data_IF_732912252474
#
_entry.id   IF_732912252474
#
_cell.length_a   1.000
_cell.length_b   1.000
_cell.length_c   1.000
_cell.angle_alpha   90.00
_cell.angle_beta   90.00
_cell.angle_gamma   90.00
#
_symmetry.space_group_name_H-M   'P 1'
#
loop_
_entity.id
_entity.type
_entity.pdbx_description
1 polymer ?
#
# COMPACT_ATOMS: atom_id res chain seq x y z
N UNK A 1 7.83 3.00 -0.08
CA UNK A 1 9.32 3.06 -0.98
C UNK A 1 8.79 3.32 -2.47
N UNK A 2 7.87 2.30 -2.76
CA UNK A 2 7.67 2.28 -4.74
C UNK A 2 7.15 3.69 -4.83
N UNK A 3 6.04 3.82 -4.32
CA UNK A 3 5.13 5.42 -4.59
C UNK A 3 5.90 6.56 -4.47
N UNK A 4 7.37 6.37 -3.40
CA UNK A 4 8.51 7.47 -3.27
C UNK A 4 9.30 7.67 -4.57
N UNK A 5 9.45 6.45 -4.83
CA UNK A 5 10.36 6.14 -6.11
C UNK A 5 9.40 6.92 -7.35
N UNK A 6 8.60 7.11 -7.47
CA UNK A 6 7.49 7.44 -8.65
C UNK A 6 6.67 8.87 -8.29
N UNK A 7 7.40 9.53 -7.19
CA UNK A 7 7.59 11.28 -6.96
C UNK A 7 5.65 11.17 -6.21
N UNK A 8 5.20 10.24 -5.42
CA UNK A 8 4.11 10.49 -5.19
C UNK A 8 4.47 10.82 -3.64
N UNK A 9 3.58 11.90 -2.96
CA UNK A 9 3.31 12.50 -1.42
C UNK A 9 2.74 11.06 -0.89
N UNK A 10 3.18 10.95 0.32
CA UNK A 10 2.78 9.46 1.02
C UNK A 10 1.89 9.92 2.32
N UNK A 11 0.76 9.47 2.52
CA UNK A 11 0.11 10.09 4.15
C UNK A 11 0.16 8.57 4.49
N UNK A 12 0.76 8.17 5.66
CA UNK A 12 0.53 6.93 6.10
C UNK A 12 -0.82 6.97 6.97
N UNK A 13 -1.52 5.82 7.29
CA UNK A 13 -2.75 5.51 8.43
C UNK A 13 -2.53 4.60 9.08
N UNK A 14 -2.63 4.91 10.28
CA UNK A 14 -2.46 4.18 11.36
C UNK A 14 -3.33 4.05 12.64
N UNK A 15 -3.53 3.40 13.57
CA UNK A 15 -4.28 3.26 14.89
C UNK A 15 -3.35 3.59 15.80
N UNK A 16 -2.16 3.05 15.93
CA UNK A 16 -0.81 3.51 16.74
C UNK A 16 -0.21 5.04 16.39
N UNK A 17 -0.99 5.34 17.55
CA UNK A 17 -0.55 6.80 18.10
C UNK A 17 0.98 7.11 18.42
N UNK A 18 1.42 6.29 18.57
CA UNK A 18 3.22 6.29 19.39
C UNK A 18 4.00 6.91 17.84
N UNK A 19 3.67 5.25 17.00
CA UNK A 19 4.36 5.43 15.65
C UNK A 19 3.63 6.64 14.61
N UNK A 20 2.38 6.93 14.65
CA UNK A 20 1.88 8.48 14.19
C UNK A 20 2.63 9.57 14.59
N UNK A 21 2.84 9.33 15.54
CA UNK A 21 3.34 10.73 16.35
C UNK A 21 5.46 10.78 16.02
N UNK A 22 5.59 9.76 16.10
CA UNK A 22 7.19 9.44 15.39
C UNK A 22 7.60 9.82 14.26
N UNK A 23 6.50 9.05 13.35
CA UNK A 23 6.52 10.18 11.81
C UNK A 23 6.25 10.90 11.71
N UNK A 24 5.73 11.97 12.16
CA UNK A 24 5.66 13.34 12.20
C UNK A 24 6.34 14.36 12.69
N UNK A 25 7.19 13.86 13.96
CA UNK A 25 8.38 14.03 14.24
C UNK A 25 9.60 14.07 13.35
N UNK A 26 9.97 12.75 13.07
CA UNK A 26 10.70 12.24 11.99
C UNK A 26 10.64 12.91 11.02
N UNK A 27 9.61 12.76 10.35
CA UNK A 27 9.46 13.17 8.40
C UNK A 27 10.16 12.46 7.69
N UNK A 28 11.07 11.58 8.09
CA UNK A 28 11.81 10.87 7.20
C UNK A 28 12.10 9.30 8.18
N UNK A 29 12.70 8.63 7.13
CA UNK A 29 12.90 7.18 7.50
C UNK A 29 13.76 6.35 6.71
N UNK A 30 15.00 5.89 7.48
CA UNK A 30 15.54 4.92 6.23
C UNK A 30 14.85 3.17 5.84
N UNK A 31 15.41 3.00 4.99
CA UNK A 31 15.31 1.67 4.49
C UNK A 31 16.91 0.95 4.47
N UNK A 32 17.36 0.18 4.97
CA UNK A 32 18.37 -0.21 5.44
C UNK A 32 18.46 -1.77 5.21
N UNK A 33 19.36 -1.84 4.02
CA UNK A 33 19.58 -3.10 3.31
C UNK A 33 20.03 -3.93 4.95
N UNK A 34 19.55 -5.61 5.23
CA UNK A 34 20.23 -6.34 5.91
C UNK A 34 21.65 -6.58 6.31
N UNK A 35 22.03 -6.75 4.68
CA UNK A 35 23.07 -7.61 4.32
C UNK A 35 24.66 -6.89 3.78
N UNK A 36 24.41 -5.26 3.05
CA UNK A 36 25.30 -4.79 2.41
C UNK A 36 25.57 -3.30 3.20
N UNK A 37 24.18 -2.82 3.94
CA UNK A 37 24.14 -1.86 5.02
C UNK A 37 23.45 -0.75 3.73
N UNK A 38 23.05 -0.70 2.53
CA UNK A 38 23.06 0.52 2.03
C UNK A 38 21.86 0.99 2.04
N UNK A 39 21.85 2.39 2.66
CA UNK A 39 20.54 3.10 2.41
C UNK A 39 19.55 4.05 1.81
N UNK A 40 18.39 3.67 1.88
CA UNK A 40 17.51 4.68 1.29
C UNK A 40 16.61 5.92 1.94
N UNK A 41 17.16 6.76 2.31
CA UNK A 41 16.17 7.69 2.95
C UNK A 41 14.62 7.76 1.83
N UNK A 42 13.81 8.03 2.85
CA UNK A 42 12.31 8.22 2.64
C UNK A 42 11.84 9.74 3.44
N UNK A 43 11.87 10.46 2.56
CA UNK A 43 11.59 12.03 3.07
C UNK A 43 10.09 12.55 2.76
N UNK A 44 9.10 13.44 3.45
CA UNK A 44 8.22 14.58 3.59
C UNK A 44 7.41 13.22 3.92
N UNK A 45 7.33 12.28 4.38
CA UNK A 45 6.11 11.23 5.11
C UNK A 45 5.43 12.49 6.30
N UNK A 46 4.11 11.98 6.23
CA UNK A 46 3.11 12.38 7.26
C UNK A 46 2.22 10.93 7.74
N UNK A 47 2.09 10.88 8.90
CA UNK A 47 1.27 10.20 8.86
C UNK A 47 -0.28 10.84 10.23
N UNK A 48 -1.25 10.21 9.96
CA UNK A 48 -2.51 10.52 10.22
C UNK A 48 -3.31 9.58 11.15
N UNK A 49 -4.12 9.73 12.22
CA UNK A 49 -4.69 8.57 12.86
C UNK A 49 -5.70 7.77 11.46
N UNK A 50 -6.07 6.85 11.62
CA UNK A 50 -7.79 6.29 11.10
C UNK A 50 -8.56 7.10 11.26
N UNK A 51 -9.13 7.48 12.66
CA UNK A 51 -10.29 8.21 12.86
C UNK A 51 -10.36 9.84 12.78
N UNK A 52 -8.91 10.29 12.40
CA UNK A 52 -8.38 11.88 12.05
C UNK A 52 -10.07 12.57 10.79
N UNK A 53 -10.65 13.04 10.92
CA UNK A 53 -11.06 13.69 9.96
C UNK A 53 -11.03 14.04 8.66
N UNK A 54 -9.32 14.49 8.85
CA UNK A 54 -8.67 14.87 7.73
C UNK A 54 -8.69 13.27 6.54
N UNK A 55 -8.81 12.35 7.09
CA UNK A 55 -8.60 11.04 5.98
C UNK A 55 -9.68 11.13 4.99
N UNK A 56 -11.32 11.57 5.06
CA UNK A 56 -12.19 11.86 3.92
C UNK A 56 -11.48 12.86 2.75
N UNK A 57 -10.31 14.21 3.63
CA UNK A 57 -9.70 14.98 2.49
C UNK A 57 -9.04 14.01 1.56
N UNK A 58 -7.52 13.34 2.39
CA UNK A 58 -6.63 12.79 1.50
C UNK A 58 -7.16 11.80 0.47
N UNK A 59 -8.42 11.14 1.15
CA UNK A 59 -8.91 9.92 0.19
C UNK A 59 -9.16 10.61 -1.37
N UNK A 60 -10.21 12.05 -0.88
CA UNK A 60 -10.09 12.24 -2.38
C UNK A 60 -9.29 13.12 -3.50
N UNK A 61 -7.64 13.00 -2.58
CA UNK A 61 -6.71 13.63 -3.14
C UNK A 61 -5.81 12.81 -3.93
N UNK A 62 -6.32 11.37 -2.84
CA UNK A 62 -5.30 10.22 -3.43
C UNK A 62 -5.35 9.23 -4.60
N UNK A 63 -4.30 9.62 -5.34
CA UNK A 63 -4.59 8.40 -6.99
C UNK A 63 -4.44 7.02 -7.08
N UNK A 64 -3.74 6.31 -5.20
CA UNK A 64 -3.65 5.00 -4.94
C UNK A 64 -4.12 4.83 -4.02
N UNK A 65 -4.38 4.41 -3.03
CA UNK A 65 -4.93 4.01 -1.40
C UNK A 65 -4.21 2.59 -1.61
N UNK A 66 -3.43 1.78 -0.54
CA UNK A 66 -2.69 0.79 -0.60
C UNK A 66 -2.70 0.47 1.17
N UNK A 67 -2.87 -1.22 1.23
CA UNK A 67 -2.43 -1.62 2.63
C UNK A 67 -1.65 -3.02 2.75
N UNK A 68 -1.11 -2.38 3.91
CA UNK A 68 -0.34 -3.98 4.47
C UNK A 68 -0.16 -3.76 6.19
N UNK A 69 -1.57 -4.64 6.15
CA UNK A 69 -2.29 -5.12 7.75
C UNK A 69 -2.38 -6.24 7.78
N UNK A 70 -2.38 -6.96 7.07
CA UNK A 70 -3.08 -8.43 7.41
C UNK A 70 -4.17 -8.62 6.54
N UNK A 71 -4.79 -8.77 5.41
CA UNK A 71 -5.36 -9.44 4.51
C UNK A 71 -7.07 -9.83 5.80
N UNK A 72 -6.99 -10.63 6.55
CA UNK A 72 -7.95 -10.54 7.84
C UNK A 72 -8.35 -9.17 8.83
N UNK A 73 -7.76 -8.05 8.96
CA UNK A 73 -7.62 -6.94 8.79
C UNK A 73 -8.72 -5.93 7.87
N UNK A 74 -8.80 -6.05 6.90
CA UNK A 74 -9.07 -5.37 5.64
C UNK A 74 -10.47 -5.17 6.23
N UNK A 75 -11.75 -5.67 6.39
CA UNK A 75 -12.70 -5.68 6.78
C UNK A 75 -13.30 -4.64 7.77
N UNK A 76 -12.51 -4.16 8.81
CA UNK A 76 -12.43 -2.72 9.72
C UNK A 76 -12.34 -2.04 9.34
N UNK A 77 -11.71 -1.60 7.66
CA UNK A 77 -11.85 -0.60 6.56
C UNK A 77 -12.74 -0.08 5.91
N UNK A 78 -13.81 -1.07 5.52
CA UNK A 78 -14.92 -0.79 5.36
C UNK A 78 -16.13 0.56 5.45
N UNK A 79 -16.06 0.65 7.12
CA UNK A 79 -16.64 1.64 7.20
C UNK A 79 -15.86 3.15 6.98
N UNK A 80 -14.80 3.01 6.76
CA UNK A 80 -14.18 4.57 6.36
C UNK A 80 -14.03 4.88 4.80
N UNK A 81 -14.48 3.41 3.84
CA UNK A 81 -14.39 3.65 2.57
C UNK A 81 -15.74 3.56 1.67
N UNK A 82 -16.49 2.88 2.35
CA UNK A 82 -17.84 2.66 1.99
C UNK A 82 -19.13 3.95 1.12
N UNK A 83 -18.35 5.22 1.92
CA UNK A 83 -19.20 5.94 1.52
C UNK A 83 -18.72 6.87 0.51
N UNK A 84 -17.52 6.84 0.69
CA UNK A 84 -16.21 7.45 -0.52
C UNK A 84 -16.06 6.65 -1.80
N UNK A 85 -15.96 5.51 -1.67
CA UNK A 85 -16.07 4.57 -3.04
C UNK A 85 -17.51 4.70 -3.82
N UNK A 86 -18.81 4.53 -2.98
CA UNK A 86 -19.90 4.77 -3.56
C UNK A 86 -20.33 6.44 -4.07
N UNK A 87 -18.88 7.41 -3.76
CA UNK A 87 -19.45 8.80 -4.62
C UNK A 87 -18.58 9.45 -5.47
N UNK A 88 -17.05 8.54 -5.26
CA UNK A 88 -15.99 8.77 -5.46
C UNK A 88 -16.32 8.97 -6.95
N UNK A 89 -15.85 10.44 -8.11
CA UNK A 89 -16.02 10.35 -9.28
C UNK A 89 -14.67 10.28 -10.47
N UNK A 90 -13.58 10.46 -9.46
CA UNK A 90 -12.38 9.82 -10.77
C UNK A 90 -11.56 8.72 -10.41
N UNK A 91 -10.52 8.65 -11.50
CA UNK A 91 -10.16 7.13 -11.03
C UNK A 91 -9.28 7.36 -9.68
N UNK A 92 -9.17 6.10 -9.11
CA UNK A 92 -8.50 5.95 -7.80
C UNK A 92 -8.43 4.39 -8.17
N UNK A 93 -7.31 4.07 -7.66
CA UNK A 93 -6.27 2.73 -7.39
C UNK A 93 -6.19 2.17 -6.42
N UNK A 94 -7.37 1.36 -5.97
CA UNK A 94 -6.84 0.56 -4.90
C UNK A 94 -5.71 -1.15 -4.63
N UNK A 95 -4.69 -1.09 -3.94
CA UNK A 95 -3.95 -2.19 -4.12
C UNK A 95 -3.69 -2.90 -2.72
N UNK A 96 -3.83 -3.51 -2.85
CA UNK A 96 -3.67 -4.08 -1.36
C UNK A 96 -2.34 -5.15 -1.13
N UNK A 97 -1.31 -4.84 -0.51
CA UNK A 97 -0.44 -4.81 -0.45
C UNK A 97 0.22 -6.19 0.63
N UNK A 98 -0.73 -6.78 0.69
CA UNK A 98 -0.84 -7.98 2.01
C UNK A 98 -0.51 -9.26 0.71
N UNK A 99 0.35 -10.42 1.78
CA UNK A 99 0.29 -11.96 1.75
C UNK A 99 -1.08 -12.36 1.71
N UNK A 100 -0.98 -13.28 0.40
CA UNK A 100 -2.05 -14.17 -0.05
C UNK A 100 -3.06 -14.02 -1.63
N UNK A 101 -3.94 -14.45 -1.67
CA UNK A 101 -4.30 -14.96 -3.42
C UNK A 101 -5.37 -13.50 -3.46
N UNK A 102 -5.16 -12.88 -5.00
CA UNK A 102 -6.31 -12.19 -4.98
C UNK A 102 -6.64 -10.84 -3.98
N UNK A 103 -5.49 -10.37 -3.61
CA UNK A 103 -6.49 -9.69 -1.98
C UNK A 103 -7.24 -8.39 -2.08
N UNK A 104 -6.95 -7.73 -3.43
CA UNK A 104 -7.80 -6.59 -3.68
C UNK A 104 -8.60 -6.91 -4.23
N UNK A 105 -9.25 -7.67 -5.08
CA UNK A 105 -10.47 -8.30 -5.53
C UNK A 105 -11.18 -8.71 -4.18
N UNK A 106 -10.67 -9.58 -3.67
CA UNK A 106 -11.45 -10.21 -2.49
C UNK A 106 -12.10 -8.81 -1.30
N UNK A 107 -11.63 -7.73 -0.66
CA UNK A 107 -11.37 -6.67 -0.23
C UNK A 107 -12.52 -6.24 -1.04
N UNK A 108 -12.58 -6.20 -2.03
CA UNK A 108 -13.64 -5.03 -3.26
C UNK A 108 -15.27 -5.69 -3.13
N UNK A 109 -14.82 -7.51 -2.64
CA UNK A 109 -16.65 -7.62 -2.41
C UNK A 109 -16.76 -7.46 -0.81
N UNK A 110 -16.42 -6.70 0.11
CA UNK A 110 -16.49 -6.46 1.03
C UNK A 110 -18.01 -4.96 1.22
N UNK A 111 -17.60 -4.62 0.28
CA UNK A 111 -18.36 -3.18 0.29
C UNK A 111 -19.74 -3.41 -1.05
N UNK A 112 -20.62 -2.49 -0.47
CA UNK A 112 -22.09 -3.25 -1.17
C UNK A 112 -22.31 -2.41 -2.48
N UNK A 113 -21.38 -1.00 -2.70
CA UNK A 113 -21.38 -0.70 -4.04
C UNK A 113 -20.02 0.11 -3.92
N UNK A 114 -19.30 -0.19 -5.26
CA UNK A 114 -18.47 0.80 -5.46
C UNK A 114 -18.99 0.93 -6.98
N UNK A 115 -18.04 2.55 -7.13
CA UNK A 115 -18.04 3.07 -8.68
C UNK A 115 -17.55 2.60 -9.29
N UNK A 116 -17.57 2.29 -10.88
CA UNK A 116 -16.65 1.41 -11.80
C UNK A 116 -15.53 2.55 -11.90
N UNK A 117 -15.03 3.59 -11.28
CA UNK A 117 -13.94 4.42 -11.44
C UNK A 117 -12.97 4.02 -10.22
N UNK A 118 -13.33 3.13 -9.39
CA UNK A 118 -12.52 2.91 -8.18
C UNK A 118 -11.73 1.43 -8.59
N UNK A 119 -10.44 0.97 -8.98
CA UNK A 119 -10.01 0.03 -9.43
C UNK A 119 -9.42 -1.01 -8.46
N UNK A 120 -10.22 -1.81 -8.25
CA UNK A 120 -9.03 -2.96 -7.11
C UNK A 120 -8.17 -3.23 -8.38
N UNK A 121 -6.36 -3.47 -7.80
CA UNK A 121 -5.88 -4.11 -8.43
C UNK A 121 -5.17 -4.68 -7.65
N UNK A 122 -4.98 -6.53 -8.23
CA UNK A 122 -4.29 -7.52 -7.34
C UNK A 122 -3.27 -7.50 -7.65
N UNK A 123 -2.05 -7.79 -6.50
CA UNK A 123 -0.53 -7.50 -6.50
C UNK A 123 -0.04 -9.22 -5.90
N UNK A 124 1.16 -9.73 -6.44
CA UNK A 124 1.85 -10.52 -5.50
C UNK A 124 2.67 -9.32 -4.95
N UNK A 125 2.95 -9.65 -3.75
CA UNK A 125 4.19 -8.97 -3.42
C UNK A 125 5.53 -9.98 -2.40
N UNK A 126 6.60 -9.40 -2.46
CA UNK A 126 7.76 -10.38 -1.97
C UNK A 126 8.73 -9.64 -1.46
N UNK A 127 8.98 -9.35 -0.38
CA UNK A 127 10.27 -9.02 0.59
C UNK A 127 10.41 -9.22 1.79
N UNK A 128 11.63 -9.72 2.38
CA UNK A 128 11.71 -10.06 4.04
C UNK A 128 11.95 -8.38 4.38
N UNK A 129 11.34 -8.53 5.79
CA UNK A 129 11.32 -7.95 6.81
C UNK A 129 11.48 -8.35 8.06
N UNK A 130 13.08 -8.72 8.68
CA UNK A 130 12.90 -9.04 9.61
C UNK A 130 12.19 -8.37 10.63
N UNK A 131 11.79 -8.83 11.82
CA UNK A 131 11.39 -8.23 13.10
C UNK A 131 12.56 -8.10 14.21
N UNK A 132 12.98 -6.29 13.54
CA UNK A 132 13.96 -5.79 14.37
C UNK A 132 13.85 -4.63 14.54
N UNK A 133 13.43 -4.70 16.57
CA UNK A 133 13.08 -3.62 17.43
C UNK A 133 14.23 -2.53 16.51
N UNK A 134 13.79 -1.04 17.26
CA UNK A 134 14.50 -0.02 16.65
C UNK A 134 13.96 0.97 17.71
N UNK A 135 14.33 2.03 17.97
CA UNK A 135 14.00 3.21 18.82
C UNK A 135 13.57 4.61 17.93
N UNK A 136 13.80 4.40 16.57
CA UNK A 136 13.33 5.09 15.31
C UNK A 136 12.44 4.43 14.83
N UNK A 137 12.02 4.95 13.39
CA UNK A 137 11.09 4.38 12.81
C UNK A 137 11.92 3.97 11.64
N UNK A 138 12.98 3.63 11.56
CA UNK A 138 14.13 2.76 9.93
C UNK A 138 13.17 1.63 9.91
N UNK A 139 13.45 0.80 8.85
CA UNK A 139 13.35 -0.45 8.41
C UNK A 139 14.42 -1.01 7.93
N UNK A 140 14.55 -2.32 8.36
CA UNK A 140 15.28 -2.98 7.87
C UNK A 140 14.86 -4.27 6.96
N UNK A 141 15.45 -4.53 6.08
CA UNK A 141 14.82 -5.10 5.05
C UNK A 141 15.64 -6.22 3.80
N UNK A 142 15.73 -7.51 3.57
CA UNK A 142 16.15 -7.71 2.09
C UNK A 142 16.77 -7.01 1.05
N UNK A 143 17.11 -6.67 0.58
CA UNK A 143 17.47 -6.02 -0.79
C UNK A 143 16.83 -6.42 -2.19
N UNK A 144 16.64 -7.74 -1.98
CA UNK A 144 15.70 -8.61 -2.97
C UNK A 144 14.09 -8.17 -2.32
N UNK A 145 13.28 -7.87 -3.36
CA UNK A 145 11.57 -7.36 -3.20
C UNK A 145 11.13 -7.51 -4.55
N UNK A 146 9.74 -8.31 -5.13
CA UNK A 146 9.15 -8.30 -6.00
C UNK A 146 7.27 -7.64 -5.52
N UNK A 147 7.13 -6.74 -6.65
CA UNK A 147 5.82 -6.64 -6.99
C UNK A 147 5.46 -6.84 -8.03
N UNK A 148 4.50 -7.65 -8.52
CA UNK A 148 4.23 -7.74 -10.12
C UNK A 148 2.39 -7.27 -9.46
N UNK A 149 1.74 -6.76 -10.45
CA UNK A 149 0.36 -6.55 -10.63
C UNK A 149 -0.18 -6.94 -11.56
N UNK A 150 -1.11 -7.36 -11.31
CA UNK A 150 -2.40 -7.58 -12.88
C UNK A 150 -2.63 -6.55 -13.66
N UNK A 151 -2.26 -7.03 -15.26
CA UNK A 151 -2.06 -5.82 -15.83
C UNK A 151 -3.30 -5.72 -16.25
N UNK A 152 -4.48 -6.77 -16.76
CA UNK A 152 -5.92 -6.42 -16.86
C UNK A 152 -6.57 -5.19 -16.47
N UNK A 153 -6.71 -4.66 -15.21
CA UNK A 153 -6.97 -3.42 -15.10
C UNK A 153 -6.00 -2.65 -15.13
N UNK A 154 -5.18 -2.23 -15.97
CA UNK A 154 -4.28 -1.17 -15.94
C UNK A 154 -4.42 -0.31 -17.09
N UNK A 155 -5.43 -0.41 -18.10
CA UNK A 155 -5.80 0.26 -19.49
C UNK A 155 -5.42 2.20 -19.18
N UNK A 156 -4.57 2.22 -19.29
CA UNK A 156 -4.41 3.61 -19.67
C UNK A 156 -3.65 4.58 -18.61
N UNK A 157 -3.32 3.88 -17.68
CA UNK A 157 -2.11 4.46 -16.53
C UNK A 157 -0.98 4.42 -16.73
N UNK A 158 -0.37 4.72 -15.85
CA UNK A 158 1.53 5.14 -16.21
C UNK A 158 1.59 4.00 -14.76
N UNK A 159 2.72 3.52 -16.06
CA UNK A 159 3.48 2.07 -15.00
C UNK A 159 4.17 2.50 -14.03
N UNK A 160 3.72 1.86 -12.68
CA UNK A 160 4.65 2.49 -11.43
C UNK A 160 5.91 1.42 -11.70
N UNK A 161 7.48 2.79 -11.65
CA UNK A 161 8.56 2.20 -11.12
C UNK A 161 8.59 1.16 -10.24
N UNK A 162 9.02 0.12 -10.36
CA UNK A 162 9.31 -1.09 -9.64
C UNK A 162 8.45 -1.94 -9.14
N UNK A 163 7.19 -1.84 -10.16
CA UNK A 163 6.33 -2.81 -9.82
C UNK A 163 6.14 -3.67 -11.43
N UNK A 164 6.42 -4.97 -11.54
CA UNK A 164 6.19 -5.37 -13.13
C UNK A 164 4.83 -5.46 -13.07
N UNK A 165 4.32 -5.93 -14.13
CA UNK A 165 2.97 -6.23 -14.59
C UNK A 165 2.68 -7.21 -15.55
N UNK A 166 1.64 -8.43 -15.08
CA UNK A 166 1.52 -9.48 -15.96
C UNK A 166 0.15 -9.78 -16.31
N UNK A 167 -0.04 -10.30 -17.26
CA UNK A 167 -1.28 -10.61 -17.62
C UNK A 167 -2.06 -12.04 -16.79
N UNK A 168 -1.29 -13.06 -16.48
CA UNK A 168 -1.17 -14.53 -15.62
C UNK A 168 -0.62 -13.97 -14.19
N UNK A 169 -1.58 -13.59 -13.17
CA UNK A 169 -0.74 -13.20 -12.22
C UNK A 169 -1.13 -14.16 -11.35
N UNK A 170 -1.70 -15.29 -11.52
CA UNK A 170 -1.81 -16.87 -10.87
C UNK A 170 -0.80 -17.15 -10.88
N UNK A 171 0.18 -17.40 -12.16
CA UNK A 171 1.44 -17.84 -12.10
C UNK A 171 2.38 -18.00 -11.06
N UNK A 172 2.51 -16.46 -11.19
CA UNK A 172 3.82 -15.85 -10.13
C UNK A 172 2.92 -16.29 -8.45
N UNK A 173 1.88 -16.08 -8.28
CA UNK A 173 1.36 -16.43 -6.91
C UNK A 173 1.55 -18.00 -6.73
N UNK A 174 1.95 -18.86 -7.34
CA UNK A 174 1.63 -20.14 -6.94
C UNK A 174 3.44 -20.52 -7.07
N UNK A 175 4.14 -19.70 -8.38
CA UNK A 175 5.56 -19.70 -8.36
C UNK A 175 5.96 -19.58 -6.60
N UNK A 176 5.52 -18.30 -6.51
CA UNK A 176 5.77 -17.52 -4.44
C UNK A 176 5.58 -18.61 -3.45
N UNK A 177 4.38 -19.49 -3.85
CA UNK A 177 4.02 -20.52 -2.77
C UNK A 177 4.67 -22.25 -3.06
N UNK A 178 5.30 -22.50 -4.15
CA UNK A 178 6.23 -23.34 -4.44
C UNK A 178 7.67 -23.20 -3.70
#
# INVERSE_FOLDING_TARGET
>A
YIFYKNDFEIIFVDKNQELINKINEEKQYKIIDINTKKEVIINNVKAISLEDAKLTNYLKQAKYITTALGSGNLKFLVPYFEKHFQNYSKTQFVLCFENGYRISSEFAKLFSNIKANIKFVDLVVDRIIPNKKTNNIDVFVDEYFEVIADKNIQKGSKKLYLIDYCNNLDAYTFRKLL
#
